data_IF_239572407584
#
_entry.id   IF_239572407584
#
_cell.length_a   1.000
_cell.length_b   1.000
_cell.length_c   1.000
_cell.angle_alpha   90.00
_cell.angle_beta   90.00
_cell.angle_gamma   90.00
#
_symmetry.space_group_name_H-M   'P 1'
#
loop_
_entity.id
_entity.type
_entity.pdbx_description
1 polymer ?
#
# COMPACT_ATOMS: atom_id res chain seq x y z
N UNK A 1 -26.24 8.63 13.04
CA UNK A 1 -25.26 8.33 12.03
C UNK A 1 -23.70 8.72 12.52
N UNK A 2 -23.15 7.66 12.98
CA UNK A 2 -21.41 7.66 13.01
C UNK A 2 -20.71 8.13 12.00
N UNK A 3 -20.36 10.08 11.75
CA UNK A 3 -19.76 10.10 10.33
C UNK A 3 -18.41 10.13 10.60
N UNK A 4 -17.71 9.23 9.66
CA UNK A 4 -16.31 9.13 9.84
C UNK A 4 -15.62 10.16 10.28
N UNK A 5 -14.42 9.70 11.38
CA UNK A 5 -13.50 10.94 11.21
C UNK A 5 -12.94 11.46 9.96
N UNK A 6 -12.69 12.83 9.66
CA UNK A 6 -11.76 13.37 8.29
C UNK A 6 -11.05 13.11 8.52
N UNK A 7 -9.66 12.15 7.45
CA UNK A 7 -8.83 11.58 7.29
C UNK A 7 -7.51 12.72 7.59
N UNK A 8 -6.42 12.65 8.04
CA UNK A 8 -5.14 13.55 8.45
C UNK A 8 -4.35 13.92 7.77
N UNK A 9 -3.69 15.34 7.17
CA UNK A 9 -3.26 15.96 6.56
C UNK A 9 -1.93 14.78 6.45
N UNK A 10 -1.69 13.58 7.48
CA UNK A 10 -0.58 13.28 7.44
C UNK A 10 -0.79 11.50 6.64
N UNK A 11 -2.12 11.08 7.22
CA UNK A 11 -2.84 10.16 5.89
C UNK A 11 -2.59 10.61 4.55
N UNK A 12 -3.53 11.41 4.51
CA UNK A 12 -3.73 12.12 2.71
C UNK A 12 -2.25 12.07 2.07
N UNK A 13 -1.55 12.71 2.75
CA UNK A 13 0.22 12.58 2.17
C UNK A 13 0.57 10.83 2.39
N UNK A 14 0.27 10.29 3.18
CA UNK A 14 0.81 9.15 2.88
C UNK A 14 0.05 8.59 1.71
N UNK A 15 -1.42 8.35 2.20
CA UNK A 15 -1.97 8.03 0.72
C UNK A 15 -1.48 8.38 -0.95
N UNK A 16 -1.27 9.50 -1.10
CA UNK A 16 -0.71 10.37 -2.16
C UNK A 16 0.60 9.34 -2.48
N UNK A 17 0.98 9.80 -1.63
CA UNK A 17 2.49 8.51 -1.92
C UNK A 17 2.55 7.56 -2.29
N UNK A 18 1.95 6.33 -1.42
CA UNK A 18 1.59 5.04 -2.05
C UNK A 18 0.82 4.80 -3.49
N UNK A 19 -0.21 6.00 -3.73
CA UNK A 19 -1.25 5.80 -4.82
C UNK A 19 0.14 5.73 -6.18
N UNK A 20 1.16 6.91 -6.24
CA UNK A 20 2.05 7.26 -6.70
C UNK A 20 3.43 6.43 -7.28
N UNK A 21 3.21 5.75 -6.46
CA UNK A 21 4.40 4.65 -6.34
C UNK A 21 4.30 3.07 -6.28
N UNK A 22 2.71 3.02 -6.09
CA UNK A 22 2.16 1.45 -5.39
C UNK A 22 2.52 0.38 -7.22
N UNK A 23 3.51 1.10 -8.28
CA UNK A 23 3.74 -0.27 -8.78
C UNK A 23 4.87 0.03 -9.69
N UNK A 24 5.82 1.37 -9.02
CA UNK A 24 6.76 1.58 -9.39
C UNK A 24 8.22 0.59 -9.65
N UNK A 25 8.46 0.65 -10.76
CA UNK A 25 9.59 -0.90 -11.44
C UNK A 25 8.59 -1.55 -11.76
N UNK A 26 7.50 -1.87 -12.20
CA UNK A 26 7.28 -3.13 -12.02
C UNK A 26 7.17 -3.67 -13.58
N UNK A 27 7.94 -4.59 -14.32
CA UNK A 27 8.42 -5.32 -14.80
C UNK A 27 7.64 -5.89 -16.14
N UNK A 28 6.25 -5.86 -15.92
CA UNK A 28 4.92 -6.10 -16.77
C UNK A 28 4.82 -7.84 -17.05
N UNK A 29 5.10 -8.21 -15.75
CA UNK A 29 4.77 -9.69 -15.64
C UNK A 29 4.20 -9.82 -14.37
N UNK A 30 3.27 -10.74 -14.18
CA UNK A 30 2.38 -11.02 -13.13
C UNK A 30 2.95 -11.70 -11.88
N UNK A 31 3.13 -11.94 -10.46
CA UNK A 31 3.20 -12.40 -9.02
C UNK A 31 3.53 -14.43 -9.30
N UNK A 32 2.64 -14.45 -10.09
CA UNK A 32 2.43 -15.93 -10.67
C UNK A 32 3.48 -16.38 -11.42
N UNK A 33 3.90 -15.42 -13.10
CA UNK A 33 4.94 -15.41 -13.80
C UNK A 33 6.29 -15.73 -12.45
N UNK A 34 6.29 -14.83 -12.02
CA UNK A 34 7.43 -14.40 -11.31
C UNK A 34 8.17 -15.20 -10.29
N UNK A 35 7.05 -15.90 -9.79
CA UNK A 35 7.20 -17.52 -8.98
C UNK A 35 7.84 -18.86 -9.60
N UNK A 36 6.93 -18.45 -10.94
CA UNK A 36 6.72 -20.20 -11.73
C UNK A 36 8.07 -19.89 -12.30
N UNK A 37 8.74 -18.81 -12.75
CA UNK A 37 10.01 -18.95 -13.21
C UNK A 37 11.00 -18.46 -12.67
N UNK A 38 10.69 -18.54 -11.28
CA UNK A 38 12.14 -18.52 -10.13
C UNK A 38 12.58 -17.27 -10.33
N UNK A 39 11.67 -16.13 -10.15
CA UNK A 39 12.60 -14.96 -10.73
C UNK A 39 13.72 -14.33 -9.52
N UNK A 40 14.56 -13.10 -9.28
CA UNK A 40 15.38 -13.22 -8.60
C UNK A 40 14.39 -12.21 -7.41
N UNK A 41 12.98 -11.55 -8.10
CA UNK A 41 12.29 -10.94 -7.01
C UNK A 41 11.67 -11.98 -6.24
N UNK A 42 10.92 -13.03 -6.93
CA UNK A 42 10.43 -14.30 -6.13
C UNK A 42 11.58 -14.94 -5.15
N UNK A 43 12.63 -15.29 -5.27
CA UNK A 43 13.31 -15.80 -4.47
C UNK A 43 13.63 -14.41 -3.19
N UNK A 44 13.84 -13.63 -3.77
CA UNK A 44 13.86 -12.09 -2.59
C UNK A 44 12.81 -11.67 -1.59
N UNK A 45 11.81 -11.93 -2.29
CA UNK A 45 10.29 -11.99 -1.26
C UNK A 45 10.05 -13.21 -0.93
N UNK A 46 10.29 -14.44 -1.61
CA UNK A 46 9.88 -15.60 -0.96
C UNK A 46 8.41 -16.29 -1.55
N UNK A 47 8.42 -15.96 -2.43
CA UNK A 47 6.87 -16.07 -3.52
C UNK A 47 5.72 -15.23 -2.54
N UNK A 48 5.91 -14.08 -1.35
CA UNK A 48 4.74 -13.54 -1.16
C UNK A 48 4.80 -12.13 -1.45
N UNK A 49 3.48 -11.33 -2.26
CA UNK A 49 3.37 -10.27 -2.91
C UNK A 49 4.37 -9.37 -3.55
N UNK A 50 5.10 -10.17 -4.50
CA UNK A 50 6.72 -10.42 -4.80
C UNK A 50 6.47 -9.33 -5.69
N UNK A 51 5.72 -8.48 -6.13
CA UNK A 51 5.73 -7.17 -6.66
C UNK A 51 5.56 -6.44 -5.76
N UNK A 52 4.44 -6.27 -5.12
CA UNK A 52 4.03 -5.30 -4.13
C UNK A 52 5.00 -4.87 -3.24
N UNK A 53 5.79 -5.56 -2.40
CA UNK A 53 6.90 -5.55 -1.86
C UNK A 53 7.62 -5.15 -2.76
N UNK A 54 8.25 -5.23 -3.93
CA UNK A 54 9.26 -4.55 -4.48
C UNK A 54 8.81 -3.10 -4.50
N UNK A 55 7.87 -3.07 -4.79
CA UNK A 55 6.89 -1.92 -4.89
C UNK A 55 7.24 -0.86 -3.57
N UNK A 56 7.08 -1.24 -2.45
CA UNK A 56 7.66 -0.76 -1.49
C UNK A 56 8.61 -0.24 -1.00
N UNK A 57 9.49 -1.74 -1.12
CA UNK A 57 11.43 -1.75 -0.98
C UNK A 57 11.56 -0.20 -2.03
N UNK A 58 11.23 -0.43 -3.14
CA UNK A 58 12.01 0.68 -4.02
C UNK A 58 11.31 2.13 -3.96
N UNK A 59 9.87 2.27 -3.61
CA UNK A 59 9.53 3.80 -3.04
C UNK A 59 10.43 4.42 -1.85
N UNK A 60 10.95 3.75 -1.00
CA UNK A 60 11.64 4.13 0.45
C UNK A 60 13.28 4.28 0.24
N UNK A 61 13.63 3.22 -1.10
CA UNK A 61 14.63 3.37 -1.47
C UNK A 61 15.19 4.53 -2.06
N UNK A 62 14.40 5.05 -2.74
CA UNK A 62 14.10 6.23 -3.93
C UNK A 62 14.11 7.94 -2.64
N UNK A 63 12.80 7.41 -2.24
CA UNK A 63 12.74 8.53 -0.77
C UNK A 63 14.32 8.41 0.16
N UNK A 64 15.42 7.91 0.32
CA UNK A 64 16.60 7.31 0.80
C UNK A 64 17.29 8.40 0.29
N UNK A 65 17.41 8.74 -1.15
CA UNK A 65 17.93 9.24 -2.02
C UNK A 65 18.29 10.95 -2.20
N UNK A 66 19.99 11.44 -2.18
CA UNK A 66 19.90 12.72 -2.18
C UNK A 66 18.89 13.54 -2.70
N UNK A 67 18.21 14.38 -2.13
CA UNK A 67 17.36 15.40 -2.99
C UNK A 67 15.81 14.81 -3.23
N UNK A 68 15.59 13.37 -2.91
CA UNK A 68 14.20 12.58 -2.91
C UNK A 68 13.26 12.62 -1.32
N UNK A 69 13.94 13.11 0.00
CA UNK A 69 13.87 13.10 1.23
C UNK A 69 12.49 13.56 1.28
N UNK A 70 11.28 13.18 0.80
CA UNK A 70 10.08 13.49 0.74
C UNK A 70 9.33 13.89 2.50
N UNK A 71 9.95 12.97 3.04
CA UNK A 71 9.48 12.96 4.56
C UNK A 71 10.35 13.50 5.49
N UNK A 72 11.45 14.26 4.69
CA UNK A 72 12.54 15.25 5.84
C UNK A 72 11.98 15.96 7.24
N UNK A 73 10.76 16.70 6.75
CA UNK A 73 10.52 17.66 7.75
C UNK A 73 9.19 17.01 8.39
N UNK A 74 9.06 15.53 8.69
CA UNK A 74 8.14 14.93 9.49
C UNK A 74 9.13 14.25 10.45
N UNK A 75 8.10 14.67 12.08
CA UNK A 75 8.80 13.86 13.41
C UNK A 75 9.07 12.60 13.50
N UNK A 76 9.74 11.78 13.91
CA UNK A 76 10.02 10.55 14.19
C UNK A 76 8.73 9.62 14.55
N UNK A 77 7.92 10.01 14.64
CA UNK A 77 6.46 9.39 15.01
C UNK A 77 5.61 9.03 13.81
N UNK A 78 5.66 10.49 13.37
CA UNK A 78 4.82 10.93 11.96
C UNK A 78 5.62 10.20 10.51
N UNK A 79 6.55 9.84 10.48
CA UNK A 79 7.51 9.38 9.78
C UNK A 79 7.23 7.59 9.93
N UNK A 80 6.89 7.48 11.23
CA UNK A 80 6.87 5.28 11.26
C UNK A 80 5.48 5.65 10.76
N UNK A 81 4.46 6.35 11.20
CA UNK A 81 3.07 6.80 10.55
C UNK A 81 2.62 6.66 9.11
N UNK A 82 3.64 7.34 8.66
CA UNK A 82 3.43 7.85 7.22
C UNK A 82 4.30 6.47 6.60
N UNK A 83 5.72 5.67 7.35
CA UNK A 83 5.73 4.48 6.50
C UNK A 83 4.81 3.43 6.51
N UNK A 84 4.29 3.09 8.01
CA UNK A 84 3.22 2.06 7.96
C UNK A 84 2.09 2.42 6.85
N UNK A 85 1.92 3.24 7.01
CA UNK A 85 0.46 3.83 6.25
C UNK A 85 1.11 3.66 4.50
N UNK A 86 1.84 3.96 3.61
CA UNK A 86 2.33 3.98 2.35
C UNK A 86 2.91 2.39 2.55
N UNK A 87 3.25 1.68 3.03
CA UNK A 87 3.68 0.12 2.78
C UNK A 87 2.67 -0.45 3.09
N UNK A 88 1.99 -0.26 3.84
CA UNK A 88 0.33 -1.07 4.43
C UNK A 88 -0.52 -0.74 3.04
N UNK A 89 -0.88 0.11 2.09
CA UNK A 89 -1.83 0.40 1.18
C UNK A 89 -1.00 0.15 0.22
N UNK A 90 0.08 0.06 -0.43
CA UNK A 90 1.45 -0.83 -1.03
C UNK A 90 0.54 -2.33 -1.15
N UNK A 91 0.87 -2.68 -0.28
CA UNK A 91 0.79 -4.43 -0.11
C UNK A 91 -0.42 -4.58 -0.21
N UNK A 92 -1.34 -3.99 0.05
CA UNK A 92 -3.10 -3.66 -0.33
C UNK A 92 -3.62 -4.06 -1.43
N UNK A 93 -2.46 -3.27 -2.37
CA UNK A 93 -3.30 -3.86 -3.85
C UNK A 93 -2.66 -5.39 -4.30
N UNK A 94 -2.26 -6.07 -3.89
CA UNK A 94 -2.16 -7.92 -4.20
C UNK A 94 -3.54 -7.99 -4.76
N UNK A 95 -3.67 -8.18 -5.81
CA UNK A 95 -5.07 -9.08 -6.10
C UNK A 95 -5.14 -10.15 -5.80
N UNK A 96 -4.22 -11.02 -5.29
CA UNK A 96 -4.29 -12.66 -4.33
C UNK A 96 -5.52 -11.46 -2.93
N UNK A 97 -5.26 -10.38 -2.37
CA UNK A 97 -5.69 -10.18 -1.12
C UNK A 97 -7.00 -10.03 -1.39
N UNK A 98 -7.50 -9.74 -2.81
CA UNK A 98 -8.76 -8.76 -3.34
C UNK A 98 -10.31 -9.50 -2.64
N UNK A 99 -10.19 -10.95 -2.86
CA UNK A 99 -10.83 -11.46 -2.22
C UNK A 99 -11.35 -11.22 -0.45
N UNK A 100 -10.46 -11.29 0.21
CA UNK A 100 -10.30 -10.21 1.22
C UNK A 100 -10.96 -9.22 1.85
N UNK A 101 -10.27 -8.38 0.78
CA UNK A 101 -10.73 -6.56 0.83
C UNK A 101 -12.24 -7.07 0.47
N UNK A 102 -12.66 -7.61 0.00
CA UNK A 102 -14.13 -7.74 -1.12
C UNK A 102 -15.03 -7.98 0.49
N UNK A 103 -14.96 -8.87 1.17
CA UNK A 103 -15.53 -9.95 2.47
C UNK A 103 -15.41 -8.39 3.36
N UNK A 104 -14.49 -7.77 3.58
CA UNK A 104 -14.49 -6.74 4.40
C UNK A 104 -15.18 -5.64 4.34
N UNK A 105 -15.44 -5.00 3.07
CA UNK A 105 -16.35 -4.21 2.52
C UNK A 105 -17.48 -4.46 2.77
N UNK A 106 -17.88 -5.93 2.34
CA UNK A 106 -19.31 -6.22 2.35
C UNK A 106 -19.64 -6.19 4.09
N UNK A 107 -18.92 -6.58 4.77
CA UNK A 107 -19.04 -6.73 6.42
C UNK A 107 -19.35 -5.49 6.90
N UNK A 108 -18.42 -4.75 5.87
CA UNK A 108 -18.39 -2.96 6.96
C UNK A 108 -19.70 -1.99 6.56
N UNK A 109 -20.80 -2.76 5.04
CA UNK A 109 -21.21 -2.44 4.21
C UNK A 109 -22.96 -2.72 5.02
N UNK A 110 -23.05 -4.59 5.21
CA UNK A 110 -24.08 -4.93 5.81
C UNK A 110 -24.25 -4.65 7.37
N UNK A 111 -22.84 -4.08 8.63
CA UNK A 111 -22.65 -3.90 10.10
C UNK A 111 -22.87 -2.79 10.15
N UNK A 112 -22.64 -1.74 9.43
CA UNK A 112 -22.51 -0.01 9.41
C UNK A 112 -21.43 -0.23 10.27
N UNK A 113 -20.28 -0.61 10.52
CA UNK A 113 -19.14 -0.54 11.34
C UNK A 113 -18.29 0.43 11.03
N UNK A 114 -17.64 1.60 11.93
CA UNK A 114 -17.21 2.37 12.12
C UNK A 114 -15.54 1.67 10.51
N UNK A 115 -15.58 2.47 10.09
CA UNK A 115 -14.08 2.28 9.08
C UNK A 115 -13.00 2.96 9.38
N UNK A 116 -11.86 1.95 9.74
CA UNK A 116 -10.55 2.94 10.43
C UNK A 116 -10.20 3.38 8.98
N UNK A 117 -9.70 5.02 9.34
CA UNK A 117 -8.94 5.85 8.27
C UNK A 117 -7.78 4.54 7.71
N UNK A 118 -7.03 3.62 7.86
CA UNK A 118 -6.02 3.06 7.44
C UNK A 118 -6.51 1.87 6.20
N UNK A 119 -7.76 1.76 6.95
CA UNK A 119 -9.02 0.98 6.27
C UNK A 119 -9.21 1.59 4.64
N UNK A 120 -9.80 2.74 4.71
CA UNK A 120 -9.95 3.70 3.99
C UNK A 120 -8.61 3.81 2.84
N UNK A 121 -7.43 3.80 3.22
CA UNK A 121 -6.23 4.33 2.66
C UNK A 121 -5.98 2.80 1.88
N UNK A 122 -6.33 1.81 2.29
CA UNK A 122 -5.64 0.49 1.53
C UNK A 122 -6.96 0.46 0.66
N UNK A 123 -8.34 0.51 0.78
CA UNK A 123 -9.44 0.06 -0.41
C UNK A 123 -9.06 1.62 -1.26
N UNK A 124 -8.75 2.67 -0.99
CA UNK A 124 -8.66 3.98 -1.68
C UNK A 124 -7.54 2.72 -2.64
N UNK A 125 -6.19 2.72 -3.16
CA UNK A 125 -5.45 2.30 -3.91
C UNK A 125 -6.06 1.07 -4.84
N UNK A 126 -6.07 0.22 -3.80
CA UNK A 126 -6.73 -1.57 -4.69
C UNK A 126 -7.92 -0.99 -5.32
N UNK A 127 -8.89 -0.04 -4.78
CA UNK A 127 -10.17 0.25 -5.80
C UNK A 127 -9.49 0.83 -7.08
N UNK A 128 -8.69 2.12 -6.92
CA UNK A 128 -8.17 3.02 -8.20
C UNK A 128 -7.19 2.19 -8.76
N UNK A 129 -6.87 1.23 -8.76
CA UNK A 129 -5.43 0.08 -9.43
C UNK A 129 -6.96 -0.71 -10.60
N UNK A 130 -7.96 -0.65 -10.04
CA UNK A 130 -8.69 -1.84 -10.79
C UNK A 130 -9.54 -1.00 -12.16
#
# INVERSE_FOLDING_TARGET
GTQAAPLTKLQIFALLTAAISHDIEHPGLTNAYLVKTKSPLAIRYNDQSVLEHHHAATTFHVLSLAGCELFATLSPAEYLEARQLVVGSILATDMADHQRTVNVLNDLADNSAAISPADVLRFFCHIADL
#
